data_IF_009314526270
#
_entry.id   IF_009314526270
#
_cell.length_a   1.000
_cell.length_b   1.000
_cell.length_c   1.000
_cell.angle_alpha   90.00
_cell.angle_beta   90.00
_cell.angle_gamma   90.00
#
_symmetry.space_group_name_H-M   'P 1'
#
loop_
_entity.id
_entity.type
_entity.pdbx_description
1 polymer ?
#
# COMPACT_ATOMS: atom_id res chain seq x y z
N UNK A 1 14.34 -6.26 -1.49
CA UNK A 1 12.91 -5.52 -0.63
C UNK A 1 13.64 -3.88 0.11
N UNK A 2 12.99 -3.34 0.40
CA UNK A 2 13.14 -2.34 1.32
C UNK A 2 11.98 -1.55 2.13
N UNK A 3 12.45 -1.60 3.41
CA UNK A 3 11.26 -1.18 4.54
C UNK A 3 11.97 0.07 5.26
N UNK A 4 10.96 1.48 4.97
CA UNK A 4 11.33 2.70 4.97
C UNK A 4 10.13 2.82 6.64
N UNK A 5 10.50 3.56 7.64
CA UNK A 5 9.49 3.97 8.43
C UNK A 5 10.36 4.99 9.78
N UNK A 6 9.15 5.46 10.15
CA UNK A 6 9.42 5.89 11.41
C UNK A 6 8.41 5.79 12.43
N UNK A 7 9.10 5.71 13.72
CA UNK A 7 7.59 5.11 14.86
C UNK A 7 7.38 4.07 15.03
N UNK A 8 8.22 3.03 14.58
CA UNK A 8 8.25 1.93 14.51
C UNK A 8 9.14 1.32 15.98
N UNK A 9 8.35 0.44 16.78
CA UNK A 9 9.68 -0.25 17.68
C UNK A 9 10.24 -1.22 17.31
N UNK A 10 11.69 -1.69 17.84
CA UNK A 10 12.74 -2.19 17.53
C UNK A 10 12.03 -3.62 17.25
N UNK A 11 10.99 -4.38 18.23
CA UNK A 11 10.34 -5.57 18.12
C UNK A 11 9.44 -5.86 16.88
N UNK A 12 8.65 -4.67 16.82
CA UNK A 12 7.47 -4.46 15.51
C UNK A 12 8.86 -4.56 14.19
N UNK A 13 9.97 -3.88 13.84
CA UNK A 13 10.91 -4.00 12.83
C UNK A 13 11.70 -6.02 12.55
N UNK A 14 12.05 -6.72 13.58
CA UNK A 14 12.29 -7.86 13.72
C UNK A 14 11.25 -8.79 13.53
N UNK A 15 10.09 -8.76 13.73
CA UNK A 15 8.48 -9.35 13.19
C UNK A 15 8.37 -9.01 11.86
N UNK A 16 8.17 -7.69 11.16
CA UNK A 16 8.75 -7.34 9.69
C UNK A 16 9.70 -8.23 9.08
N UNK A 17 10.96 -8.00 9.72
CA UNK A 17 11.95 -8.42 9.29
C UNK A 17 11.32 -10.12 8.24
N UNK A 18 11.22 -10.88 9.87
CA UNK A 18 11.22 -12.55 9.79
C UNK A 18 10.00 -13.03 8.93
N UNK A 19 9.36 -11.79 8.93
CA UNK A 19 8.06 -12.20 7.51
C UNK A 19 8.77 -11.93 6.00
N UNK A 20 9.68 -11.29 5.39
CA UNK A 20 10.08 -10.98 4.28
C UNK A 20 11.53 -11.57 4.18
N UNK A 21 12.15 -12.40 5.10
CA UNK A 21 13.57 -12.75 5.06
C UNK A 21 13.78 -13.76 4.26
N UNK A 22 12.69 -14.75 4.58
CA UNK A 22 12.69 -16.31 4.13
C UNK A 22 12.80 -16.50 2.30
N UNK A 23 12.05 -14.73 1.75
CA UNK A 23 11.70 -14.58 0.33
C UNK A 23 12.60 -13.57 -0.24
N UNK A 24 12.88 -12.44 0.77
CA UNK A 24 13.75 -11.39 0.20
C UNK A 24 14.70 -11.45 0.94
N UNK A 25 16.15 -10.32 0.32
CA UNK A 25 17.06 -9.68 1.50
C UNK A 25 16.60 -8.44 1.56
N UNK A 26 16.33 -7.48 2.68
CA UNK A 26 15.85 -6.63 3.45
C UNK A 26 16.74 -5.89 3.44
N UNK A 27 16.37 -4.35 3.17
CA UNK A 27 16.85 -3.32 3.70
C UNK A 27 16.02 -2.50 4.57
N UNK A 28 16.20 -2.17 5.91
CA UNK A 28 15.68 -1.09 6.51
C UNK A 28 16.21 0.25 6.38
N UNK A 29 15.53 0.88 6.45
CA UNK A 29 15.62 2.55 6.82
C UNK A 29 14.90 3.58 7.51
N UNK A 30 15.30 3.74 8.63
CA UNK A 30 14.74 4.73 9.61
C UNK A 30 14.73 6.05 8.69
N UNK A 31 13.45 6.64 9.00
CA UNK A 31 13.45 8.21 8.51
C UNK A 31 12.37 8.98 9.62
N UNK A 32 12.99 10.33 9.25
CA UNK A 32 12.67 11.12 10.11
C UNK A 32 10.91 11.49 9.45
N UNK A 33 10.17 11.74 10.90
CA UNK A 33 8.76 12.35 10.86
C UNK A 33 8.45 12.69 9.29
N UNK A 34 7.78 12.45 8.00
CA UNK A 34 7.69 13.25 6.99
C UNK A 34 5.98 13.70 7.19
N UNK A 35 4.91 13.47 7.39
CA UNK A 35 3.81 13.83 7.58
C UNK A 35 3.75 13.70 9.21
N UNK A 36 3.24 14.87 9.60
CA UNK A 36 2.94 15.54 10.85
C UNK A 36 1.43 14.94 11.41
N UNK A 37 0.72 14.43 10.32
CA UNK A 37 -0.63 13.92 10.58
C UNK A 37 -0.80 12.40 11.43
N UNK A 38 0.80 11.84 11.04
CA UNK A 38 0.49 10.62 11.60
C UNK A 38 1.94 10.45 12.13
N UNK A 39 1.40 9.73 13.62
CA UNK A 39 2.63 9.60 14.99
C UNK A 39 3.92 8.68 14.26
N UNK A 40 3.47 7.34 13.24
CA UNK A 40 4.29 6.66 12.67
C UNK A 40 4.00 6.53 11.08
N UNK A 41 5.33 5.73 10.21
CA UNK A 41 4.77 5.32 8.96
C UNK A 41 5.26 4.04 8.76
N UNK A 42 4.89 3.14 7.98
CA UNK A 42 5.43 2.20 7.09
C UNK A 42 5.57 1.98 6.01
N UNK A 43 6.74 2.02 5.27
CA UNK A 43 6.71 2.23 3.16
C UNK A 43 7.24 0.50 3.61
N UNK A 44 6.55 -0.13 3.13
CA UNK A 44 7.27 -1.87 2.47
C UNK A 44 7.43 -2.02 0.67
N UNK A 45 8.71 -1.43 0.12
CA UNK A 45 9.14 -1.84 -1.11
C UNK A 45 9.35 -3.17 -1.67
N UNK A 46 8.20 -3.72 -1.97
CA UNK A 46 8.22 -4.95 -2.82
C UNK A 46 8.53 -4.83 -4.49
N UNK A 47 10.27 -5.79 -4.98
CA UNK A 47 10.72 -5.25 -5.89
C UNK A 47 10.38 -5.92 -6.78
N UNK A 48 8.68 -6.66 -6.96
CA UNK A 48 8.06 -7.54 -8.07
C UNK A 48 6.92 -6.71 -8.29
N UNK A 49 6.44 -7.20 -9.57
CA UNK A 49 4.90 -6.80 -10.00
C UNK A 49 3.87 -7.22 -9.16
N UNK A 50 3.00 -5.94 -8.67
CA UNK A 50 1.82 -6.87 -8.26
C UNK A 50 0.91 -7.73 -8.93
N UNK A 51 1.01 -8.88 -9.23
CA UNK A 51 0.13 -9.77 -10.07
C UNK A 51 -0.03 -11.15 -8.90
N UNK A 52 -0.96 -11.87 -9.84
CA UNK A 52 -1.32 -13.19 -9.27
C UNK A 52 -0.19 -14.44 -8.85
N UNK A 53 0.59 -14.11 -9.67
CA UNK A 53 2.03 -15.05 -9.40
C UNK A 53 2.59 -14.63 -8.72
N UNK A 54 2.50 -13.34 -7.83
CA UNK A 54 2.98 -12.97 -6.88
C UNK A 54 2.78 -13.23 -5.47
N UNK A 55 1.31 -13.62 -5.48
CA UNK A 55 0.68 -14.12 -4.40
C UNK A 55 0.81 -15.71 -4.65
N UNK A 56 0.87 -16.43 -5.60
CA UNK A 56 0.99 -17.56 -5.23
C UNK A 56 2.54 -17.92 -5.10
N UNK A 57 3.65 -16.88 -5.62
CA UNK A 57 4.98 -17.52 -4.99
C UNK A 57 5.27 -17.03 -3.63
N UNK A 58 4.36 -16.07 -3.21
CA UNK A 58 4.89 -15.91 -1.70
C UNK A 58 4.03 -16.47 -0.90
N UNK A 59 3.12 -17.48 -1.05
CA UNK A 59 1.81 -17.74 -0.30
C UNK A 59 1.13 -16.87 -0.10
N UNK A 60 -0.14 -17.78 0.17
CA UNK A 60 -1.68 -17.09 0.77
C UNK A 60 -1.07 -16.66 2.17
N UNK A 61 -0.85 -17.93 2.74
CA UNK A 61 -0.70 -18.30 4.26
C UNK A 61 0.42 -17.14 4.93
N UNK A 62 1.96 -17.24 3.97
CA UNK A 62 2.18 -15.91 4.68
C UNK A 62 1.93 -14.45 4.33
N UNK A 63 1.32 -14.68 3.28
CA UNK A 63 0.38 -12.57 3.01
C UNK A 63 -0.35 -12.56 4.14
N UNK A 64 -1.25 -13.67 4.82
CA UNK A 64 -2.01 -13.38 5.60
C UNK A 64 -1.73 -12.93 7.21
N UNK A 65 -0.27 -13.42 7.41
CA UNK A 65 0.66 -13.34 8.52
C UNK A 65 1.10 -11.67 8.35
N UNK A 66 1.42 -11.47 7.53
CA UNK A 66 1.53 -9.67 6.65
C UNK A 66 0.50 -9.11 7.25
N UNK A 67 -1.04 -9.18 6.21
CA UNK A 67 -1.85 -8.64 6.76
C UNK A 67 -2.34 -8.29 8.29
N UNK A 68 -2.27 -9.80 9.10
CA UNK A 68 -2.47 -10.07 10.33
C UNK A 68 -1.05 -8.47 11.12
N UNK A 69 -0.14 -8.92 11.16
CA UNK A 69 0.61 -7.50 11.35
C UNK A 69 0.56 -6.52 11.26
N UNK A 70 0.01 -5.89 10.41
CA UNK A 70 -0.05 -4.58 9.69
C UNK A 70 -1.40 -4.36 10.85
N UNK A 71 -2.32 -5.11 10.96
CA UNK A 71 -3.75 -4.78 11.49
C UNK A 71 -3.11 -4.98 12.91
N UNK A 72 -2.18 -5.89 13.51
CA UNK A 72 -1.61 -5.44 14.86
C UNK A 72 -0.73 -4.35 15.03
N UNK A 73 -0.33 -3.53 14.09
CA UNK A 73 0.78 -2.13 14.15
C UNK A 73 -0.35 -0.83 14.74
N UNK A 74 -1.64 -1.23 13.89
CA UNK A 74 -2.77 -0.44 14.25
C UNK A 74 -3.25 -0.12 15.23
N UNK A 75 -3.09 -1.35 15.46
CA UNK A 75 -4.40 -1.91 17.39
C UNK A 75 -3.79 -1.45 18.68
N UNK A 76 -1.98 -1.70 18.17
CA UNK A 76 -1.17 -1.33 19.42
C UNK A 76 -1.23 0.41 19.35
N UNK A 77 -1.68 0.83 18.26
CA UNK A 77 -1.55 2.71 18.60
C UNK A 77 -3.01 3.13 18.98
N UNK A 78 -3.79 2.08 18.63
CA UNK A 78 -5.13 2.80 19.33
C UNK A 78 -5.95 3.95 18.08
N UNK A 79 -6.82 4.56 18.80
CA UNK A 79 -7.31 5.34 17.76
C UNK A 79 -6.58 6.46 17.33
N UNK A 80 -6.93 7.33 16.72
CA UNK A 80 -6.34 8.56 15.72
C UNK A 80 -5.57 8.43 14.85
N UNK A 81 -5.07 9.13 14.09
CA UNK A 81 -3.94 9.23 13.12
C UNK A 81 -2.99 8.58 13.62
N UNK A 82 -3.08 7.27 13.38
CA UNK A 82 -1.74 6.67 14.77
C UNK A 82 -0.74 6.05 13.47
N UNK A 83 -0.98 5.20 12.47
CA UNK A 83 -0.18 5.10 11.43
C UNK A 83 -0.89 4.76 9.53
N UNK A 84 0.39 5.34 9.43
CA UNK A 84 0.08 5.50 7.86
C UNK A 84 0.88 4.04 7.40
N UNK A 85 0.22 3.22 6.39
CA UNK A 85 1.20 2.15 5.83
C UNK A 85 1.05 2.29 4.29
N UNK A 86 2.30 2.21 3.68
CA UNK A 86 2.07 1.62 2.19
C UNK A 86 2.52 0.78 1.48
N UNK A 87 2.34 0.05 0.96
CA UNK A 87 3.06 -0.93 0.35
C UNK A 87 2.61 -0.53 -0.94
N UNK A 88 4.21 -0.83 -1.46
CA UNK A 88 4.67 -0.49 -2.91
C UNK A 88 5.36 -1.96 -3.72
N UNK A 89 4.09 -2.28 -5.00
CA UNK A 89 4.95 -2.90 -5.62
C UNK A 89 5.83 -2.25 -6.91
N UNK A 90 6.92 -2.76 -7.11
CA UNK A 90 7.75 -2.18 -8.39
C UNK A 90 7.71 -3.00 -9.59
N UNK A 91 6.98 -2.19 -10.96
CA UNK A 91 6.90 -2.88 -12.00
C UNK A 91 5.95 -2.32 -13.18
N UNK A 92 5.41 -2.78 -13.94
CA UNK A 92 4.81 -1.52 -15.09
C UNK A 92 3.42 -1.84 -15.12
N UNK A 93 2.76 -1.02 -14.22
CA UNK A 93 3.31 0.32 -13.61
C UNK A 93 4.01 -0.44 -12.32
N UNK A 94 3.94 0.27 -11.41
CA UNK A 94 4.30 0.30 -10.05
C UNK A 94 2.70 0.56 -9.37
N UNK A 95 2.48 -0.36 -8.46
CA UNK A 95 0.98 -0.35 -7.27
C UNK A 95 1.55 0.21 -5.87
N UNK A 96 1.01 1.25 -6.04
CA UNK A 96 0.88 1.68 -4.86
C UNK A 96 -0.43 1.30 -3.85
N UNK A 97 -0.53 0.76 -2.83
CA UNK A 97 -2.00 0.77 -1.98
C UNK A 97 -1.34 1.89 -0.39
N UNK A 98 -1.93 2.44 -0.33
CA UNK A 98 -1.82 3.43 1.44
C UNK A 98 -3.48 3.55 2.11
N UNK A 99 -3.17 2.29 3.13
CA UNK A 99 -3.59 2.44 3.93
C UNK A 99 -3.61 3.48 5.07
N UNK A 100 -4.19 4.56 5.47
CA UNK A 100 -4.18 6.18 6.27
C UNK A 100 -5.17 6.08 6.59
N UNK A 101 -6.27 4.98 7.34
CA UNK A 101 -7.69 5.02 7.68
C UNK A 101 -7.46 5.22 9.18
N UNK A 102 -7.77 6.36 10.00
CA UNK A 102 -8.10 6.13 11.41
C UNK A 102 -9.38 5.19 11.90
N UNK A 103 -10.27 4.78 11.66
CA UNK A 103 -11.01 4.08 12.82
C UNK A 103 -10.84 2.40 12.39
N UNK A 104 -10.64 1.56 13.61
CA UNK A 104 -9.66 0.67 13.41
C UNK A 104 -10.50 -0.43 12.18
N UNK A 105 -11.48 -0.41 12.53
CA UNK A 105 -12.58 -1.35 11.68
C UNK A 105 -12.76 -1.30 10.11
N UNK A 106 -12.21 0.14 9.69
CA UNK A 106 -11.97 0.23 8.61
C UNK A 106 -10.81 0.50 7.60
N UNK A 107 -9.97 1.00 8.78
CA UNK A 107 -8.28 0.46 8.41
C UNK A 107 -8.21 -1.13 7.89
N UNK A 108 -8.73 -2.43 8.97
CA UNK A 108 -8.39 -3.65 8.89
C UNK A 108 -8.96 -4.39 7.86
N UNK A 109 -10.48 -3.28 7.23
CA UNK A 109 -11.11 -3.88 6.14
C UNK A 109 -10.40 -3.48 4.72
N UNK A 110 -9.80 -2.41 4.77
CA UNK A 110 -8.36 -2.09 4.11
C UNK A 110 -7.59 -3.43 3.38
N UNK A 111 -6.57 -3.88 5.14
CA UNK A 111 -5.87 -4.82 4.99
C UNK A 111 -6.80 -5.86 4.20
N UNK A 112 -7.55 -6.38 4.74
CA UNK A 112 -8.33 -7.67 4.12
C UNK A 112 -8.59 -7.80 3.00
N UNK A 113 -8.74 -6.28 2.02
CA UNK A 113 -9.33 -6.21 1.05
C UNK A 113 -8.06 -6.19 -0.35
N UNK A 114 -6.58 -6.52 0.38
CA UNK A 114 -5.72 -5.64 -0.85
C UNK A 114 -5.48 -7.17 -2.09
N UNK A 115 -6.02 -8.40 -1.88
CA UNK A 115 -5.68 -8.98 -2.49
C UNK A 115 -6.61 -9.06 -4.01
N UNK A 116 -7.70 -8.56 -3.50
CA UNK A 116 -8.79 -8.13 -4.47
C UNK A 116 -8.73 -7.37 -5.50
N UNK A 117 -7.36 -6.62 -5.16
CA UNK A 117 -7.11 -5.66 -6.23
C UNK A 117 -6.38 -6.13 -7.34
N UNK A 118 -5.79 -7.30 -7.02
CA UNK A 118 -5.11 -8.00 -8.58
C UNK A 118 -5.84 -7.96 -9.71
N UNK A 119 -7.13 -8.77 -8.97
CA UNK A 119 -7.93 -9.22 -10.23
C UNK A 119 -8.42 -7.86 -10.86
N UNK A 120 -8.91 -6.66 -10.06
CA UNK A 120 -9.46 -5.44 -10.85
C UNK A 120 -8.49 -4.49 -11.37
N UNK A 121 -6.85 -4.95 -11.39
CA UNK A 121 -5.61 -3.92 -11.83
C UNK A 121 -5.83 -3.63 -13.17
N UNK A 122 -6.58 -5.12 -14.21
CA UNK A 122 -6.43 -5.14 -15.33
C UNK A 122 -7.72 -4.27 -15.79
N UNK A 123 -8.44 -4.00 -15.50
CA UNK A 123 -9.46 -3.60 -15.58
C UNK A 123 -9.12 -1.90 -15.45
N UNK A 124 -8.87 -1.60 -14.42
CA UNK A 124 -8.58 -0.10 -13.71
C UNK A 124 -7.18 0.64 -14.80
N UNK A 125 -6.77 -0.12 -15.04
CA UNK A 125 -5.04 0.17 -16.37
C UNK A 125 -6.31 0.37 -17.73
N UNK A 126 -6.84 -0.12 -17.93
CA UNK A 126 -7.84 0.09 -19.77
C UNK A 126 -8.84 0.59 -19.25
N UNK A 127 -9.46 1.50 -18.50
CA UNK A 127 -10.54 2.99 -18.52
C UNK A 127 -10.00 3.58 -19.19
N UNK A 128 -10.75 3.65 -20.48
CA UNK A 128 -10.43 4.66 -21.15
C UNK A 128 -10.08 6.09 -20.79
N UNK A 129 -10.35 6.81 -19.50
CA UNK A 129 -9.54 8.17 -19.17
C UNK A 129 -8.86 8.15 -18.67
N UNK A 130 -7.68 6.76 -18.05
CA UNK A 130 -6.55 6.82 -17.29
C UNK A 130 -5.48 7.17 -18.22
N UNK A 131 -4.40 7.94 -17.62
CA UNK A 131 -3.40 7.78 -18.83
C UNK A 131 -2.37 6.82 -19.49
N UNK A 132 -2.59 6.79 -20.71
CA UNK A 132 -1.79 5.32 -21.12
C UNK A 132 -0.28 5.12 -20.47
N UNK A 133 -0.33 3.96 -20.25
CA UNK A 133 0.96 3.70 -19.76
C UNK A 133 1.73 4.33 -18.68
N UNK A 134 0.59 4.61 -17.39
CA UNK A 134 1.85 5.29 -15.92
C UNK A 134 2.16 4.46 -15.66
N UNK A 135 3.41 5.23 -15.09
CA UNK A 135 5.07 4.97 -14.58
C UNK A 135 4.38 4.06 -13.18
N UNK A 136 3.22 5.10 -12.35
CA UNK A 136 2.50 4.61 -10.93
C UNK A 136 1.36 4.48 -10.84
N UNK A 137 0.56 3.90 -10.22
CA UNK A 137 -1.21 3.70 -9.74
C UNK A 137 -0.68 3.83 -8.22
N UNK A 138 -1.94 4.87 -7.77
CA UNK A 138 -1.80 4.65 -6.27
C UNK A 138 -3.52 4.50 -6.04
N UNK A 139 -3.65 3.75 -4.80
CA UNK A 139 -4.88 3.03 -4.59
C UNK A 139 -5.07 4.08 -3.26
N UNK A 140 -6.65 4.31 -3.19
CA UNK A 140 -6.75 4.23 -0.97
C UNK A 140 -7.91 3.66 -1.46
N UNK A 141 -8.39 3.22 -0.30
CA UNK A 141 -9.52 3.04 0.17
C UNK A 141 -10.92 3.71 0.14
N UNK A 142 -11.81 3.72 -0.42
CA UNK A 142 -12.79 3.96 -0.28
C UNK A 142 -13.96 3.63 0.61
N UNK A 143 -14.24 4.30 1.71
CA UNK A 143 -15.27 4.28 2.58
C UNK A 143 -16.57 3.57 2.49
N UNK A 144 -16.93 5.11 1.68
CA UNK A 144 -18.16 4.31 1.20
C UNK A 144 -18.84 3.51 0.30
N UNK A 145 -17.65 2.70 -0.89
CA UNK A 145 -18.07 1.80 -0.81
C UNK A 145 -17.45 0.38 -0.42
N UNK A 146 -16.32 0.42 0.52
CA UNK A 146 -16.07 -0.52 1.13
C UNK A 146 -14.88 -0.95 0.06
N UNK A 147 -14.18 -0.60 -0.92
CA UNK A 147 -13.35 -1.21 -1.80
C UNK A 147 -12.39 -0.25 -2.21
N UNK A 148 -11.34 -0.70 -2.76
CA UNK A 148 -9.62 -0.34 -3.03
C UNK A 148 -10.03 0.94 -4.49
N UNK A 149 -9.46 1.91 -4.19
CA UNK A 149 -10.29 2.49 -5.98
C UNK A 149 -8.74 3.02 -6.08
N UNK A 150 -8.87 3.69 -7.16
CA UNK A 150 -7.69 4.15 -8.21
C UNK A 150 -7.47 6.01 -7.76
N UNK A 151 -6.83 6.10 -6.86
CA UNK A 151 -7.00 7.40 -6.50
C UNK A 151 -5.77 8.52 -7.77
N UNK A 152 -5.16 8.14 -7.67
CA UNK A 152 -3.83 9.05 -8.42
C UNK A 152 -3.08 7.85 -9.23
N UNK A 153 -3.09 8.62 -10.36
CA UNK A 153 -2.13 8.06 -11.38
C UNK A 153 -0.52 9.09 -12.08
N UNK A 154 0.65 8.35 -11.91
CA UNK A 154 1.73 9.31 -12.64
C UNK A 154 2.00 8.90 -13.89
N UNK A 155 2.01 9.65 -14.68
CA UNK A 155 2.91 9.51 -16.30
C UNK A 155 3.66 10.87 -16.64
N UNK A 156 4.70 10.39 -16.82
CA UNK A 156 5.50 11.49 -17.35
C UNK A 156 6.23 12.56 -16.17
N UNK A 157 6.30 11.97 -14.95
CA UNK A 157 6.32 12.62 -13.44
C UNK A 157 5.11 13.88 -13.52
N UNK A 158 3.99 13.21 -13.97
CA UNK A 158 3.03 14.24 -13.69
C UNK A 158 1.92 13.09 -13.08
N UNK A 159 1.36 13.95 -11.70
CA UNK A 159 0.42 13.58 -11.23
C UNK A 159 -1.15 13.93 -11.60
N UNK A 160 -2.20 13.06 -11.74
CA UNK A 160 -3.13 12.77 -12.23
C UNK A 160 -3.97 12.41 -10.98
N UNK A 161 -5.39 13.02 -10.80
CA UNK A 161 -6.34 12.67 -9.75
C UNK A 161 -7.68 12.02 -10.84
N UNK A 162 -8.61 11.41 -9.99
CA UNK A 162 -10.05 10.73 -10.72
C UNK A 162 -10.56 12.04 -9.75
N UNK A 163 -11.70 12.58 -11.42
CA UNK A 163 -12.61 13.61 -10.35
C UNK A 163 -13.94 13.01 -11.22
N UNK A 164 -14.89 13.67 -10.73
CA UNK A 164 -16.04 13.45 -11.49
C UNK A 164 -16.47 13.53 -13.06
N UNK A 165 -15.36 14.37 -13.66
CA UNK A 165 -15.35 14.28 -15.10
C UNK A 165 -14.15 13.94 -15.72
N UNK A 166 -13.17 12.59 -14.89
CA UNK A 166 -12.17 11.79 -15.47
C UNK A 166 -10.99 12.14 -14.60
N UNK A 167 -9.81 11.64 -15.38
CA UNK A 167 -9.00 11.78 -14.91
C UNK A 167 -8.21 13.22 -15.20
N UNK A 168 -7.73 14.35 -14.27
CA UNK A 168 -6.98 15.27 -14.49
C UNK A 168 -5.82 15.68 -13.96
N UNK A 169 -4.93 16.67 -14.54
CA UNK A 169 -3.48 16.79 -14.25
C UNK A 169 -3.78 17.51 -13.02
N UNK A 170 -2.58 17.46 -11.92
CA UNK A 170 -2.45 18.13 -10.49
C UNK A 170 -1.27 19.11 -10.98
N UNK A 171 -1.72 19.90 -10.87
CA UNK A 171 -0.77 21.44 -11.40
C UNK A 171 -0.05 21.58 -9.77
#
# INVERSE_FOLDING_TARGET
>A
MSLRFYGISPWEKEVLYGLFSNKFKIIQEETTQIDTNFVSELVIIIPVQFSEEFFKWFEFRSWERVKSLLKELKRRRGRGNAIKIEIVFTGNPNVRLIADLNETHLFNSSIEKIDFVVELLPYHLNEASIPKNPSEVIYKFDTDTSKWRLSMAVYKDKKFIFTKNGWRPIT
#
